data_IF_539121258796
#
_entry.id   IF_539121258796
#
_cell.length_a   1.000
_cell.length_b   1.000
_cell.length_c   1.000
_cell.angle_alpha   90.00
_cell.angle_beta   90.00
_cell.angle_gamma   90.00
#
_symmetry.space_group_name_H-M   'P 1'
#
loop_
_entity.id
_entity.type
_entity.pdbx_description
1 polymer ?
#
# COMPACT_ATOMS: atom_id res chain seq x y z
N UNK A 1 -3.84 -8.10 28.59
CA UNK A 1 -3.02 -7.31 27.50
C UNK A 1 -3.71 -7.95 26.47
N UNK A 2 -4.54 -7.52 25.75
CA UNK A 2 -5.03 -8.37 24.22
C UNK A 2 -3.66 -7.82 23.27
N UNK A 3 -3.04 -9.04 23.22
CA UNK A 3 -2.05 -8.85 22.02
C UNK A 3 -2.67 -8.94 21.09
N UNK A 4 -2.41 -8.45 20.20
CA UNK A 4 -3.27 -7.99 18.27
C UNK A 4 -2.23 -8.79 17.98
N UNK A 5 -2.65 -9.69 17.31
CA UNK A 5 -1.77 -11.13 16.38
C UNK A 5 -1.73 -9.92 15.01
N UNK A 6 -0.64 -10.17 14.54
CA UNK A 6 -0.93 -9.74 13.04
C UNK A 6 -2.06 -10.41 12.21
N UNK A 7 -1.61 -12.14 12.46
CA UNK A 7 -2.99 -12.26 11.68
C UNK A 7 -4.24 -11.37 11.91
N UNK A 8 -4.65 -11.27 13.29
CA UNK A 8 -5.46 -10.61 13.39
C UNK A 8 -5.84 -9.03 13.10
N UNK A 9 -4.80 -9.04 12.79
CA UNK A 9 -4.91 -7.02 12.24
C UNK A 9 -5.13 -7.50 10.72
N UNK A 10 -4.49 -8.17 9.94
CA UNK A 10 -4.65 -8.31 8.50
C UNK A 10 -5.90 -9.22 7.80
N UNK A 11 -6.51 -9.96 9.25
CA UNK A 11 -8.00 -10.38 9.28
C UNK A 11 -8.73 -8.76 9.36
N UNK A 12 -8.65 -8.01 10.07
CA UNK A 12 -9.93 -7.17 10.69
C UNK A 12 -9.61 -6.20 9.14
N UNK A 13 -8.35 -5.48 8.32
CA UNK A 13 -8.56 -4.89 8.06
C UNK A 13 -8.57 -5.28 5.83
N UNK A 14 -8.82 -6.58 6.28
CA UNK A 14 -9.04 -7.87 5.18
C UNK A 14 -7.66 -6.87 3.80
N UNK A 15 -6.55 -7.14 4.46
CA UNK A 15 -5.43 -6.55 3.77
C UNK A 15 -4.57 -7.60 4.21
N UNK A 16 -3.42 -8.21 3.00
CA UNK A 16 -2.16 -8.86 2.85
C UNK A 16 -0.90 -8.01 3.95
N UNK A 17 -0.26 -9.00 3.95
CA UNK A 17 0.83 -8.86 4.52
C UNK A 17 1.91 -7.65 3.84
N UNK A 18 1.63 -7.96 3.01
CA UNK A 18 2.43 -7.07 2.03
C UNK A 18 2.05 -5.67 1.62
N UNK A 19 0.83 -5.91 1.40
CA UNK A 19 0.06 -4.24 1.27
C UNK A 19 0.19 -3.30 2.56
N UNK A 20 0.06 -3.89 3.81
CA UNK A 20 0.35 -3.50 4.89
C UNK A 20 1.60 -3.10 5.29
N UNK A 21 2.97 -3.63 4.79
CA UNK A 21 4.52 -3.23 4.94
C UNK A 21 4.44 -1.92 3.89
N UNK A 22 3.78 -2.01 2.92
CA UNK A 22 3.88 -0.97 1.84
C UNK A 22 3.39 0.67 2.11
N UNK A 23 1.75 0.26 3.22
CA UNK A 23 1.41 1.48 3.96
C UNK A 23 2.23 2.09 4.99
N UNK A 24 2.48 0.42 5.79
CA UNK A 24 3.84 1.38 6.78
C UNK A 24 5.10 1.81 6.35
N UNK A 25 5.63 1.22 5.21
CA UNK A 25 6.91 2.04 4.65
C UNK A 25 6.53 3.59 4.16
N UNK A 26 5.54 3.70 3.94
CA UNK A 26 4.57 5.63 2.87
C UNK A 26 4.78 5.93 4.40
N UNK A 27 4.00 5.43 5.17
CA UNK A 27 3.52 6.19 6.29
C UNK A 27 5.14 7.07 7.20
N UNK A 28 5.63 5.97 6.87
CA UNK A 28 7.54 6.28 8.00
C UNK A 28 7.96 7.02 7.01
N UNK A 29 7.81 7.26 5.92
CA UNK A 29 8.78 7.95 5.16
C UNK A 29 8.23 9.04 4.88
N UNK A 30 6.92 9.41 4.68
CA UNK A 30 6.04 11.08 5.00
C UNK A 30 6.35 11.35 6.67
N UNK A 31 6.79 10.59 7.22
CA UNK A 31 6.47 10.90 8.83
C UNK A 31 7.87 11.69 8.59
N UNK A 32 8.97 11.22 8.32
CA UNK A 32 10.23 12.02 8.04
C UNK A 32 10.23 13.23 7.45
N UNK A 33 10.05 12.78 6.20
CA UNK A 33 9.44 14.17 5.72
C UNK A 33 8.67 15.15 6.65
N UNK A 34 7.46 14.95 6.94
CA UNK A 34 6.92 15.97 7.80
C UNK A 34 7.67 16.97 8.95
N UNK A 35 8.64 15.73 9.67
CA UNK A 35 9.47 16.43 10.56
C UNK A 35 10.63 17.34 9.84
N UNK A 36 10.99 16.85 8.48
CA UNK A 36 12.08 17.91 8.07
C UNK A 36 11.28 19.51 7.55
N UNK A 37 10.02 19.60 7.27
CA UNK A 37 9.15 20.04 7.01
C UNK A 37 8.94 21.44 8.30
N UNK A 38 8.71 20.41 9.56
CA UNK A 38 8.25 21.55 10.49
C UNK A 38 9.48 22.12 11.41
N UNK A 39 10.77 21.83 10.66
CA UNK A 39 11.48 22.20 11.42
C UNK A 39 12.26 22.84 10.15
N UNK A 40 11.69 23.36 8.99
CA UNK A 40 12.27 24.26 8.27
C UNK A 40 13.32 24.02 7.58
N UNK A 41 14.24 22.14 7.69
CA UNK A 41 15.37 22.37 7.43
C UNK A 41 14.89 21.83 6.00
N UNK A 42 13.99 22.14 5.09
CA UNK A 42 13.85 21.30 3.97
C UNK A 42 12.49 22.43 3.32
N UNK A 43 12.32 23.18 2.37
CA UNK A 43 11.08 24.46 1.90
C UNK A 43 10.46 23.25 0.81
N UNK A 44 9.68 22.48 1.60
CA UNK A 44 8.76 21.03 0.65
C UNK A 44 7.44 21.59 0.52
N UNK A 45 6.68 21.41 -0.53
CA UNK A 45 5.48 21.53 -0.24
C UNK A 45 4.56 21.13 0.62
N UNK A 46 3.12 20.82 1.35
CA UNK A 46 2.68 19.94 2.15
C UNK A 46 2.08 18.56 1.06
N UNK A 47 1.98 18.77 -0.58
CA UNK A 47 1.67 17.69 -1.37
C UNK A 47 2.41 17.10 -1.28
N UNK A 48 3.97 17.21 -1.47
CA UNK A 48 5.19 16.48 -1.64
C UNK A 48 5.27 15.35 0.01
N UNK A 49 5.20 16.04 1.06
CA UNK A 49 5.23 15.34 2.04
C UNK A 49 4.17 14.11 2.95
N UNK A 50 3.12 14.48 1.78
CA UNK A 50 1.93 13.72 1.70
C UNK A 50 2.28 12.68 0.35
N UNK A 51 2.51 13.01 -0.85
CA UNK A 51 3.33 11.65 -2.08
C UNK A 51 3.53 10.67 -1.82
N UNK A 52 4.47 9.95 -0.63
CA UNK A 52 4.64 9.01 -0.29
C UNK A 52 3.53 8.12 -0.30
N UNK A 53 2.70 8.58 0.86
CA UNK A 53 1.16 7.72 1.25
C UNK A 53 0.48 7.82 -0.08
N UNK A 54 0.33 8.45 -1.46
CA UNK A 54 -0.41 8.50 -2.20
C UNK A 54 0.58 7.53 -3.69
N UNK A 55 1.81 7.29 -3.50
CA UNK A 55 2.33 6.60 -3.88
C UNK A 55 2.51 5.14 -3.45
N UNK A 56 2.11 5.05 -2.28
CA UNK A 56 2.28 3.59 -1.69
C UNK A 56 0.53 3.05 -2.30
N UNK A 57 -0.17 4.10 -1.61
CA UNK A 57 -1.89 3.17 -2.11
C UNK A 57 -1.80 2.86 -3.90
N UNK A 58 -0.88 3.54 -4.93
CA UNK A 58 -1.17 3.42 -6.45
C UNK A 58 -0.41 2.48 -6.29
N UNK A 59 0.99 2.21 -5.79
CA UNK A 59 1.82 1.11 -5.89
C UNK A 59 0.68 -0.53 -5.11
N UNK A 60 -0.18 -0.77 -4.42
CA UNK A 60 -0.99 -1.45 -3.92
C UNK A 60 -1.84 -1.45 -4.88
N UNK A 61 -2.88 -0.44 -5.51
CA UNK A 61 -4.01 -0.79 -6.56
C UNK A 61 -3.47 -1.26 -7.74
N UNK A 62 -1.83 -0.87 -8.29
CA UNK A 62 -1.33 -1.50 -9.32
C UNK A 62 -1.02 -2.56 -8.98
N UNK A 63 -0.21 -3.61 -8.48
CA UNK A 63 -0.58 -4.52 -7.85
C UNK A 63 -1.72 -5.51 -8.03
N UNK A 64 -2.88 -5.28 -7.27
CA UNK A 64 -4.08 -5.95 -7.19
C UNK A 64 -4.67 -5.56 -8.59
N UNK A 65 -4.42 -4.44 -9.57
CA UNK A 65 -4.85 -4.55 -10.61
C UNK A 65 -3.89 -5.32 -11.21
N UNK A 66 -3.15 -5.93 -11.54
CA UNK A 66 -2.32 -7.18 -12.16
C UNK A 66 -2.58 -8.69 -11.92
N UNK A 67 -2.82 -8.70 -10.82
CA UNK A 67 -3.30 -10.09 -9.88
C UNK A 67 -4.51 -9.97 -10.67
N UNK A 68 -5.85 -9.36 -10.97
CA UNK A 68 -7.28 -9.06 -11.49
C UNK A 68 -6.87 -9.93 -13.26
N UNK A 69 -5.92 -9.08 -13.51
CA UNK A 69 -5.53 -9.45 -14.95
C UNK A 69 -5.45 -10.77 -15.56
N UNK A 70 -4.27 -11.32 -14.24
CA UNK A 70 -4.12 -12.60 -14.98
C UNK A 70 -4.53 -13.83 -14.49
N UNK A 71 -6.15 -13.00 -13.08
CA UNK A 71 -7.00 -13.93 -13.18
C UNK A 71 -8.00 -14.25 -14.07
N UNK A 72 -8.49 -12.88 -14.81
CA UNK A 72 -9.22 -13.44 -16.04
C UNK A 72 -8.51 -13.80 -16.95
N UNK A 73 -7.43 -13.93 -16.88
CA UNK A 73 -6.53 -14.67 -18.29
C UNK A 73 -7.13 -15.89 -18.23
N UNK A 74 -6.29 -16.69 -16.90
CA UNK A 74 -6.64 -17.48 -16.49
C UNK A 74 -7.80 -18.06 -16.56
N UNK A 75 -8.83 -17.92 -16.26
CA UNK A 75 -10.10 -18.14 -16.26
C UNK A 75 -11.02 -18.04 -17.47
N UNK A 76 -10.23 -17.72 -18.80
CA UNK A 76 -10.40 -17.32 -20.23
C UNK A 76 -9.93 -19.01 -20.72
N UNK A 77 -8.81 -19.33 -20.35
CA UNK A 77 -8.28 -20.36 -20.85
C UNK A 77 -9.04 -21.55 -20.44
N UNK A 78 -9.56 -22.01 -19.15
CA UNK A 78 -10.60 -22.80 -18.47
C UNK A 78 -11.99 -22.41 -19.28
N UNK A 79 -12.37 -21.51 -20.27
CA UNK A 79 -13.88 -22.02 -20.99
C UNK A 79 -13.43 -21.96 -22.33
N UNK A 80 -12.05 -21.77 -23.31
CA UNK A 80 -11.74 -21.94 -24.67
C UNK A 80 -12.26 -23.68 -24.85
N UNK A 81 -12.90 -23.52 -25.99
CA UNK A 81 -13.08 -24.40 -26.46
C UNK A 81 -11.76 -26.04 -26.98
N UNK A 82 -11.58 -26.61 -26.05
CA UNK A 82 -10.47 -27.97 -26.28
C UNK A 82 -10.50 -28.55 -27.81
#
# INVERSE_FOLDING_TARGET
MVYISLREFTTWLDVTVFELWIHFASILVSSVLLFLKLHNIMTISYQLVAAPIFIGIGFVAYFIFIIYMRSCVEYKDYRGPS
#
